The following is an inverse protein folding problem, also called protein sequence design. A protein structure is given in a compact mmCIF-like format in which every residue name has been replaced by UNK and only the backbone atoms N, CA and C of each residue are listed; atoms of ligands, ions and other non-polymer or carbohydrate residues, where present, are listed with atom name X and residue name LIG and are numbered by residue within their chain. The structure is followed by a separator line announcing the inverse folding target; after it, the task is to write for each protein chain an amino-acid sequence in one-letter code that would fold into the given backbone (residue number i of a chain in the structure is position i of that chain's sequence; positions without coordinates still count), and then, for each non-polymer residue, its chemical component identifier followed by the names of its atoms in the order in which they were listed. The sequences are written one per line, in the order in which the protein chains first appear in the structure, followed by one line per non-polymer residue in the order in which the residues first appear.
data_IF_589417157338
#
_entry.id   IF_589417157338
#
_cell.length_a   1.000
_cell.length_b   1.000
_cell.length_c   1.000
_cell.angle_alpha   90.00
_cell.angle_beta   90.00
_cell.angle_gamma   90.00
#
_symmetry.space_group_name_H-M   'P 1'
#
loop_
_entity.id
_entity.type
_entity.pdbx_description
1 polymer ?
#
# COMPACT_ATOMS: atom_id res chain seq x y z
N UNK A 1 -10.41 46.42 -4.98
CA UNK A 1 -11.19 45.48 -4.87
C UNK A 1 -11.83 45.01 -5.89
N UNK A 2 -12.01 43.46 -6.18
CA UNK A 2 -12.27 43.20 -8.19
C UNK A 2 -14.18 43.52 -7.99
N UNK A 3 -14.81 43.66 -9.07
CA UNK A 3 -16.49 43.78 -8.88
C UNK A 3 -16.47 42.13 -9.39
N UNK A 4 -17.82 42.01 -9.06
CA UNK A 4 -18.69 40.67 -8.53
C UNK A 4 -18.24 40.08 -10.38
N UNK A 5 -18.16 41.12 -10.84
CA UNK A 5 -18.47 40.38 -12.27
C UNK A 5 -16.60 39.81 -12.96
N UNK A 6 -15.27 40.47 -12.20
CA UNK A 6 -14.53 40.47 -12.20
C UNK A 6 -14.09 39.05 -11.50
N UNK A 7 -14.55 39.28 -10.32
CA UNK A 7 -14.48 38.05 -9.47
C UNK A 7 -14.88 36.79 -10.12
N UNK A 8 -15.83 36.58 -10.47
CA UNK A 8 -16.44 35.45 -11.22
C UNK A 8 -15.54 34.81 -12.39
N UNK A 9 -15.27 35.84 -12.94
CA UNK A 9 -14.10 35.58 -14.30
C UNK A 9 -13.28 35.15 -14.07
N UNK A 10 -12.43 35.83 -12.80
CA UNK A 10 -11.05 35.12 -12.41
C UNK A 10 -11.32 33.70 -11.66
N UNK A 11 -12.16 33.35 -10.84
CA UNK A 11 -12.61 32.30 -10.97
C UNK A 11 -13.10 31.21 -11.88
N UNK A 12 -13.56 31.40 -13.12
CA UNK A 12 -13.88 30.52 -13.40
C UNK A 12 -12.57 30.03 -14.75
N UNK A 13 -12.23 30.91 -14.89
CA UNK A 13 -11.12 31.32 -15.84
C UNK A 13 -9.85 30.70 -15.00
N UNK A 14 -9.40 30.72 -13.82
CA UNK A 14 -8.46 30.12 -12.38
C UNK A 14 -8.74 28.45 -12.50
N UNK A 15 -10.17 28.22 -12.09
CA UNK A 15 -10.47 26.76 -12.46
C UNK A 15 -10.51 26.31 -14.01
N UNK A 16 -10.52 26.54 -14.77
CA UNK A 16 -10.45 26.19 -15.60
C UNK A 16 -8.69 25.69 -16.03
N UNK A 17 -8.15 27.11 -16.08
CA UNK A 17 -6.49 26.52 -16.44
C UNK A 17 -5.76 25.61 -15.02
N UNK A 18 -6.68 25.87 -13.62
CA UNK A 18 -5.78 24.59 -13.15
C UNK A 18 -6.41 23.55 -13.00
N UNK A 19 -7.83 23.47 -13.61
CA UNK A 19 -7.95 22.16 -14.07
C UNK A 19 -7.55 21.45 -15.05
N UNK A 20 -7.00 21.97 -16.29
CA UNK A 20 -6.31 21.75 -17.26
C UNK A 20 -5.11 21.07 -17.33
N UNK A 21 -4.14 22.00 -16.07
CA UNK A 21 -3.00 21.46 -15.82
C UNK A 21 -2.79 20.17 -14.95
N UNK A 22 -3.90 20.01 -14.23
CA UNK A 22 -3.95 18.62 -13.11
C UNK A 22 -4.10 17.91 -14.35
N UNK A 23 -5.24 17.54 -15.62
CA UNK A 23 -5.45 16.94 -16.24
C UNK A 23 -3.98 16.36 -16.89
N UNK A 24 -3.24 17.81 -17.07
CA UNK A 24 -1.58 16.99 -18.06
C UNK A 24 -0.93 16.91 -17.09
N UNK A 25 -0.99 17.11 -16.08
CA UNK A 25 0.03 16.29 -15.03
C UNK A 25 -0.35 15.26 -14.56
N UNK A 26 -1.84 14.89 -14.67
CA UNK A 26 -2.47 13.14 -14.25
C UNK A 26 -2.12 12.23 -15.61
N UNK A 27 -1.96 12.53 -16.82
CA UNK A 27 -1.52 12.08 -18.33
C UNK A 27 -0.16 12.01 -17.97
N UNK A 28 0.42 13.29 -17.37
CA UNK A 28 1.97 12.87 -17.46
C UNK A 28 2.74 11.52 -16.54
N UNK A 29 1.61 11.95 -15.31
CA UNK A 29 2.02 10.85 -14.23
C UNK A 29 1.19 9.07 -14.34
N UNK A 30 0.74 9.19 -15.17
CA UNK A 30 -0.07 7.25 -15.94
C UNK A 30 0.88 7.14 -16.92
N UNK A 31 2.20 7.87 -17.33
CA UNK A 31 2.77 7.64 -18.97
C UNK A 31 3.94 6.22 -18.06
N UNK A 32 4.28 5.27 -19.10
CA UNK A 32 5.25 4.39 -18.52
C UNK A 32 6.82 5.42 -18.41
N UNK A 33 6.99 6.29 -18.54
CA UNK A 33 8.23 7.18 -18.63
C UNK A 33 8.17 7.42 -17.30
N UNK A 34 7.60 7.74 -16.25
CA UNK A 34 7.57 8.15 -14.65
C UNK A 34 6.91 6.54 -13.90
N UNK A 35 6.50 5.51 -14.62
CA UNK A 35 6.08 4.45 -13.54
C UNK A 35 7.21 4.27 -12.78
N UNK A 36 6.77 3.94 -11.30
CA UNK A 36 7.62 3.39 -10.12
C UNK A 36 6.93 2.22 -9.61
N UNK A 37 5.81 1.54 -10.58
CA UNK A 37 5.64 0.36 -9.93
C UNK A 37 5.76 -0.63 -9.92
N UNK A 38 6.89 -1.04 -10.70
CA UNK A 38 7.49 -2.20 -11.74
C UNK A 38 6.08 -3.21 -12.23
N UNK A 39 5.24 -2.53 -12.94
CA UNK A 39 4.03 -2.69 -13.57
C UNK A 39 3.80 -4.24 -14.09
N UNK A 40 4.85 -4.27 -14.75
CA UNK A 40 5.67 -5.52 -15.67
C UNK A 40 5.55 -6.67 -14.89
N UNK A 41 5.75 -6.34 -13.65
CA UNK A 41 5.62 -7.64 -12.53
C UNK A 41 4.17 -8.08 -11.81
N UNK A 42 3.21 -7.51 -12.28
CA UNK A 42 1.89 -7.51 -12.23
C UNK A 42 1.51 -9.15 -12.67
N UNK A 43 1.96 -10.03 -12.25
CA UNK A 43 1.27 -11.47 -12.59
C UNK A 43 -0.42 -11.38 -11.76
N UNK A 44 -1.17 -12.79 -12.32
CA UNK A 44 -2.13 -13.02 -11.75
C UNK A 44 -2.58 -12.99 -10.22
N UNK A 45 -1.71 -13.96 -9.72
CA UNK A 45 -1.77 -13.57 -8.43
C UNK A 45 -1.30 -12.77 -7.66
N UNK A 46 -1.01 -11.45 -8.30
CA UNK A 46 -1.02 -10.06 -7.54
C UNK A 46 -1.93 -9.82 -7.24
N UNK A 47 -2.75 -9.57 -8.54
CA UNK A 47 -3.82 -9.14 -9.34
C UNK A 47 -5.11 -9.90 -8.05
N UNK A 48 -4.99 -11.13 -7.89
CA UNK A 48 -6.11 -12.10 -6.86
C UNK A 48 -6.14 -11.64 -4.96
N UNK A 49 -4.65 -11.08 -5.04
CA UNK A 49 -4.14 -11.22 -3.35
C UNK A 49 -4.59 -9.93 -3.26
N UNK A 50 -4.28 -8.68 -3.95
CA UNK A 50 -5.28 -7.30 -4.00
C UNK A 50 -7.06 -7.70 -3.89
N UNK A 51 -7.44 -8.35 -4.68
CA UNK A 51 -9.13 -8.83 -4.65
C UNK A 51 -9.25 -9.14 -3.15
N UNK A 52 -8.61 -9.87 -2.78
CA UNK A 52 -8.72 -10.64 -1.36
C UNK A 52 -8.56 -9.40 -0.15
N UNK A 53 -7.68 -8.81 -0.43
CA UNK A 53 -7.18 -7.71 0.53
C UNK A 53 -8.17 -6.43 0.59
N UNK A 54 -9.21 -5.79 -0.54
CA UNK A 54 -10.03 -5.74 -0.72
C UNK A 54 -11.52 -6.32 -0.52
N UNK A 55 -11.73 -7.03 -0.67
CA UNK A 55 -13.06 -7.97 -0.01
C UNK A 55 -12.71 -7.80 1.36
N UNK A 56 -11.73 -8.54 2.04
CA UNK A 56 -11.37 -8.71 2.88
C UNK A 56 -11.49 -7.02 4.43
N UNK A 57 -11.48 -6.08 3.40
CA UNK A 57 -11.48 -4.52 4.15
C UNK A 57 -10.35 -4.72 5.43
N UNK A 58 -8.81 -4.75 4.64
CA UNK A 58 -7.93 -5.44 5.39
C UNK A 58 -7.35 -3.20 5.76
N UNK A 59 -7.62 -2.78 4.57
CA UNK A 59 -7.43 -0.92 4.75
C UNK A 59 -7.96 -0.70 5.92
N UNK A 60 -9.30 -1.54 6.43
CA UNK A 60 -9.90 -0.77 7.12
C UNK A 60 -9.75 -0.98 8.89
N UNK A 61 -8.34 -1.79 8.92
CA UNK A 61 -7.50 -1.59 10.37
C UNK A 61 -6.25 -1.59 9.74
N UNK A 62 -5.51 -1.85 8.81
CA UNK A 62 -4.02 -1.65 8.25
C UNK A 62 -4.10 0.03 7.52
N UNK A 63 -2.69 -0.08 7.36
CA UNK A 63 -2.08 0.80 6.35
C UNK A 63 -1.82 0.41 5.57
N UNK A 64 -1.61 0.27 3.93
CA UNK A 64 -1.00 0.35 3.02
C UNK A 64 -0.46 1.51 2.19
N UNK A 65 0.91 1.44 2.03
CA UNK A 65 1.68 3.25 1.51
C UNK A 65 1.45 4.05 2.30
N UNK A 66 1.16 4.04 3.40
CA UNK A 66 0.61 5.15 4.79
C UNK A 66 -1.09 5.45 4.53
N UNK A 67 -1.91 4.53 3.52
CA UNK A 67 -2.67 4.61 3.40
C UNK A 67 -3.94 4.16 4.08
N UNK A 68 -4.77 4.04 5.23
CA UNK A 68 -5.93 3.61 5.33
C UNK A 68 -5.98 3.47 6.90
N UNK A 69 -6.43 2.43 7.97
CA UNK A 69 -6.34 3.05 9.10
C UNK A 69 -5.35 2.44 10.37
N UNK A 70 -5.42 3.26 11.62
CA UNK A 70 -4.43 3.18 12.15
C UNK A 70 -4.41 2.25 13.45
N UNK A 71 -5.77 0.65 13.23
CA UNK A 71 -5.79 0.37 14.10
C UNK A 71 -4.36 -1.08 14.12
N UNK A 72 -3.88 -1.23 13.40
CA UNK A 72 -2.75 -2.20 12.91
C UNK A 72 -1.51 -1.88 12.16
N UNK A 73 -0.79 -2.27 12.39
CA UNK A 73 0.50 -2.11 12.18
C UNK A 73 0.46 -1.74 10.06
N UNK A 74 1.72 -1.27 9.28
CA UNK A 74 1.71 -0.65 8.36
C UNK A 74 2.07 -2.11 7.44
N UNK A 75 2.02 -2.85 6.63
CA UNK A 75 1.89 -3.78 5.63
C UNK A 75 2.30 -3.41 4.74
N UNK A 76 3.30 -2.35 3.61
CA UNK A 76 3.96 -2.23 2.66
C UNK A 76 4.78 -3.37 2.36
N UNK A 77 5.96 -2.83 3.58
CA UNK A 77 7.04 -3.44 3.52
C UNK A 77 7.18 -4.84 4.59
N UNK A 78 5.51 -5.23 4.86
CA UNK A 78 5.88 -6.36 5.60
C UNK A 78 6.63 -7.93 5.91
N UNK A 79 6.64 -8.18 4.73
CA UNK A 79 7.65 -9.34 4.12
C UNK A 79 8.54 -9.21 4.69
N UNK A 80 9.44 -8.29 3.90
CA UNK A 80 11.17 -7.82 4.34
C UNK A 80 10.97 -7.61 5.90
N UNK A 81 9.81 -6.47 6.61
CA UNK A 81 10.49 -6.96 8.32
C UNK A 81 10.25 -8.22 8.75
N UNK A 82 9.02 -9.18 8.65
CA UNK A 82 9.32 -10.70 9.09
C UNK A 82 10.05 -11.21 8.69
N UNK A 83 10.91 -11.43 7.68
CA UNK A 83 11.93 -11.56 7.11
C UNK A 83 13.22 -11.82 8.05
N UNK A 84 13.55 -10.32 8.32
CA UNK A 84 14.27 -9.84 9.32
C UNK A 84 14.29 -10.34 10.84
N UNK A 85 12.63 -10.07 10.92
CA UNK A 85 12.50 -10.77 12.08
C UNK A 85 12.67 -11.95 12.82
N UNK A 86 12.40 -13.31 11.70
CA UNK A 86 11.92 -14.39 11.72
C UNK A 86 12.93 -15.03 10.83
N UNK A 87 14.12 -15.19 10.44
CA UNK A 87 15.34 -15.63 9.85
C UNK A 87 15.06 -15.79 8.58
N UNK A 88 14.72 -15.55 7.72
CA UNK A 88 13.84 -15.18 6.22
C UNK A 88 12.95 -16.36 5.97
N UNK A 89 12.12 -16.62 7.19
CA UNK A 89 10.52 -17.41 7.02
C UNK A 89 9.51 -16.14 7.49
N UNK A 90 9.59 -15.13 6.67
CA UNK A 90 8.63 -13.87 6.98
C UNK A 90 7.06 -14.87 6.16
N UNK A 91 7.07 -15.11 5.01
CA UNK A 91 6.28 -15.44 4.00
C UNK A 91 5.23 -16.46 4.85
N UNK A 92 5.99 -17.53 5.66
CA UNK A 92 5.14 -18.56 6.30
C UNK A 92 4.58 -18.03 7.18
N UNK A 93 4.98 -16.74 8.31
CA UNK A 93 4.47 -16.64 9.30
C UNK A 93 3.10 -15.68 8.74
N UNK A 94 3.37 -14.75 7.59
CA UNK A 94 2.20 -14.13 6.70
C UNK A 94 0.98 -15.35 6.59
N UNK A 95 1.80 -16.28 5.78
CA UNK A 95 0.67 -17.43 5.40
C UNK A 95 0.14 -18.40 6.58
N UNK A 96 0.40 -18.74 8.16
CA UNK A 96 0.05 -19.37 8.88
C UNK A 96 -1.03 -17.93 10.15
N UNK A 97 -0.99 -16.95 9.48
CA UNK A 97 -1.74 -16.01 10.10
C UNK A 97 -3.35 -15.65 9.43
N UNK A 98 -2.96 -15.85 8.03
CA UNK A 98 -3.98 -15.69 7.08
C UNK A 98 -4.81 -17.19 7.43
N UNK A 99 -3.97 -18.21 7.28
CA UNK A 99 -4.31 -19.73 6.97
C UNK A 99 -5.24 -19.96 8.89
N UNK A 100 -4.97 -18.93 9.22
CA UNK A 100 -5.59 -19.35 10.86
C UNK A 100 -6.79 -19.30 10.50
N UNK A 101 -7.64 -20.18 11.88
CA UNK A 101 -9.28 -20.28 11.99
C UNK A 101 -9.12 -19.66 13.64
N UNK A 102 -8.35 -19.49 14.00
CA UNK A 102 -8.50 -18.11 15.42
C UNK A 102 -7.66 -16.75 15.15
N UNK A 103 -8.58 -16.10 15.97
CA UNK A 103 -7.84 -14.29 15.68
C UNK A 103 -6.65 -14.27 16.16
N UNK A 104 -6.24 -13.61 15.41
CA UNK A 104 -4.71 -13.54 15.73
C UNK A 104 -4.40 -11.81 16.91
N UNK A 105 -3.86 -12.48 17.60
CA UNK A 105 -3.64 -11.11 18.80
C UNK A 105 -2.54 -10.73 19.61
N UNK A 106 -1.32 -10.86 19.05
CA UNK A 106 -0.15 -10.69 19.34
C UNK A 106 0.10 -9.51 20.54
N UNK A 107 -0.73 -8.75 20.60
CA UNK A 107 -0.12 -6.96 21.27
C UNK A 107 -1.53 -6.74 21.87
N UNK A 108 -2.72 -7.82 22.17
CA UNK A 108 -4.30 -7.38 22.64
C UNK A 108 -5.19 -6.79 21.67
N UNK A 109 -4.76 -5.85 20.73
CA UNK A 109 -5.45 -6.00 19.58
C UNK A 109 -5.65 -7.14 18.57
N UNK A 110 -6.99 -7.14 18.10
CA UNK A 110 -7.35 -8.54 17.01
C UNK A 110 -7.58 -8.55 15.91
N UNK A 111 -6.75 -8.96 14.71
CA UNK A 111 -7.26 -9.18 14.14
C UNK A 111 -7.99 -10.68 13.36
N UNK A 112 -9.38 -10.63 13.06
CA UNK A 112 -10.30 -11.58 12.25
C UNK A 112 -9.62 -12.90 11.87
N UNK A 113 -10.33 -13.57 12.39
CA UNK A 113 -9.74 -15.03 11.91
C UNK A 113 -9.96 -15.22 10.39
N UNK A 114 -9.29 -15.57 9.21
CA UNK A 114 -9.59 -15.39 7.63
C UNK A 114 -10.11 -17.18 7.50
N UNK A 115 -9.14 -17.94 7.81
CA UNK A 115 -9.01 -19.22 7.56
C UNK A 115 -9.22 -19.69 6.25
N UNK A 116 -8.42 -18.89 5.35
CA UNK A 116 -7.99 -18.63 4.04
C UNK A 116 -7.75 -20.34 3.66
N UNK A 117 -7.50 -20.48 2.05
CA UNK A 117 -6.63 -21.50 1.47
C UNK A 117 -5.40 -21.43 1.37
N UNK A 118 -4.97 -22.13 1.08
CA UNK A 118 -3.14 -22.00 0.92
C UNK A 118 -3.04 -21.17 -0.22
N UNK A 119 -4.04 -21.36 -1.66
CA UNK A 119 -3.74 -20.39 -2.44
C UNK A 119 -4.32 -18.78 -2.39
N UNK A 120 -5.25 -18.43 -1.28
CA UNK A 120 -5.81 -17.22 -1.25
C UNK A 120 -4.77 -16.56 -0.47
N UNK A 121 -3.94 -17.39 0.66
CA UNK A 121 -3.02 -16.58 1.61
C UNK A 121 -1.56 -16.44 0.76
N UNK A 122 -0.89 -17.67 -0.24
CA UNK A 122 -0.08 -16.88 -1.60
C UNK A 122 -0.24 -15.81 -2.15
N UNK A 123 -1.59 -15.73 -2.65
CA UNK A 123 -1.81 -14.73 -3.39
C UNK A 123 -1.63 -13.37 -3.00
N UNK A 124 -2.20 -13.11 -1.67
CA UNK A 124 -2.52 -11.75 -1.07
C UNK A 124 -0.57 -12.09 -0.48
N UNK A 125 0.22 -12.97 -0.25
CA UNK A 125 1.59 -13.02 0.20
C UNK A 125 2.29 -12.29 -1.68
N UNK A 126 1.61 -13.00 -2.50
CA UNK A 126 2.21 -12.06 -3.43
C UNK A 126 2.10 -10.65 -4.12
N UNK A 127 0.71 -10.55 -3.59
CA UNK A 127 0.31 -9.02 -3.91
C UNK A 127 1.54 -8.11 -2.35
N UNK A 128 1.58 -8.73 -1.31
CA UNK A 128 2.77 -7.74 -0.66
C UNK A 128 4.05 -7.58 -0.71
N UNK A 129 4.27 -8.36 -1.89
CA UNK A 129 5.73 -8.76 -2.32
C UNK A 129 5.64 -7.81 -3.52
N UNK A 130 4.89 -7.83 -4.56
CA UNK A 130 4.73 -6.53 -5.67
C UNK A 130 4.48 -5.04 -4.82
N UNK A 131 4.05 -4.63 -3.60
CA UNK A 131 3.58 -3.74 -3.59
C UNK A 131 4.74 -3.27 -2.84
N UNK A 132 5.57 -4.11 -2.22
CA UNK A 132 6.95 -4.33 -1.34
C UNK A 132 7.62 -3.50 -2.50
N UNK A 133 8.03 -3.18 -3.76
CA UNK A 133 9.12 -3.28 -4.29
C UNK A 133 8.66 -2.30 -5.03
N UNK A 134 7.67 -0.88 -4.78
CA UNK A 134 7.19 0.25 -5.65
C UNK A 134 8.45 1.19 -4.66
N UNK A 135 8.71 1.82 -5.82
CA UNK A 135 9.48 2.92 -5.46
C UNK A 135 8.45 4.06 -4.77
N UNK A 136 8.79 4.12 -3.05
CA UNK A 136 8.14 5.34 -2.66
C UNK A 136 8.39 6.30 -2.39
N UNK A 137 9.73 6.90 -3.10
CA UNK A 137 10.56 8.09 -3.07
C UNK A 137 11.19 8.40 -1.57
N UNK A 138 11.80 7.54 -1.23
CA UNK A 138 12.36 7.36 0.27
C UNK A 138 11.65 7.18 1.51
N UNK A 139 9.95 7.10 1.46
CA UNK A 139 8.97 6.65 2.51
C UNK A 139 9.74 5.77 3.48
N UNK A 140 10.13 4.19 3.10
CA UNK A 140 10.48 3.24 3.36
C UNK A 140 11.54 3.30 4.46
N UNK A 141 12.62 4.45 4.19
CA UNK A 141 13.51 5.02 5.40
C UNK A 141 12.76 5.66 6.27
N UNK A 142 11.72 5.79 6.23
CA UNK A 142 11.20 6.66 7.56
C UNK A 142 10.47 5.74 8.36
N UNK A 143 9.47 4.86 7.84
CA UNK A 143 8.66 4.31 8.64
C UNK A 143 8.88 2.74 8.16
N UNK A 144 9.69 2.19 7.88
CA UNK A 144 10.13 1.12 8.06
C UNK A 144 10.85 0.77 9.70
N UNK A 145 10.75 -0.19 10.31
CA UNK A 145 11.34 -0.83 11.45
C UNK A 145 12.98 -0.92 11.02
N UNK A 146 13.03 -1.53 9.72
CA UNK A 146 14.22 -1.54 8.86
C UNK A 146 14.88 -0.66 8.84
N UNK A 147 14.55 0.72 8.86
CA UNK A 147 15.02 1.84 7.93
C UNK A 147 16.37 2.15 9.62
N UNK A 148 16.65 1.74 11.13
CA UNK A 148 16.69 1.98 11.78
C UNK A 148 18.01 0.67 11.43
N UNK A 149 18.36 0.06 11.09
CA UNK A 149 19.30 -1.15 11.04
C UNK A 149 20.44 -0.51 9.69
N UNK A 150 19.65 0.22 8.92
CA UNK A 150 20.57 0.70 7.51
C UNK A 150 21.45 2.09 8.20
N UNK A 151 21.08 2.89 9.23
CA UNK A 151 22.05 3.64 9.96
C UNK A 151 23.21 3.84 10.77
N UNK A 152 23.07 2.57 11.13
CA UNK A 152 23.76 1.68 12.36
C UNK A 152 25.54 1.29 11.62
N UNK A 153 25.39 0.92 9.86
CA UNK A 153 26.26 0.19 9.78
C UNK A 153 27.17 1.37 8.72
#
# INVERSE_FOLDING_TARGET
MLSKKQARAFFLGGTLVTFLIFIGLTVYSLSESTDQTNHINLTAEVVRGKEIWESNNCMGCHTILGEGAYYAPELTKVVDRLNLKYNENGEEIIKGILMSKAPWQPNGRKMVAYGMSEQEAMDVIAFFKWIGEIDLNGFDRIVSPLAKDKINN
#
